data_IF_205259538630
#
_entry.id   IF_205259538630
#
_cell.length_a   1.000
_cell.length_b   1.000
_cell.length_c   1.000
_cell.angle_alpha   90.00
_cell.angle_beta   90.00
_cell.angle_gamma   90.00
#
_symmetry.space_group_name_H-M   'P 1'
#
loop_
_entity.id
_entity.type
_entity.pdbx_description
1 polymer ?
#
# COMPACT_ATOMS: atom_id res chain seq x y z
N UNK A 1 -2.00 10.47 4.51
CA UNK A 1 -1.50 11.26 5.55
C UNK A 1 -0.67 10.05 6.51
N UNK A 2 -1.03 9.37 6.17
CA UNK A 2 0.22 8.17 7.19
C UNK A 2 1.60 8.05 6.94
N UNK A 3 1.87 8.61 5.80
CA UNK A 3 2.88 7.95 4.85
C UNK A 3 4.64 9.01 5.46
N UNK A 4 4.04 9.76 6.65
CA UNK A 4 5.13 10.55 6.85
C UNK A 4 5.42 9.85 8.26
N UNK A 5 4.96 8.76 8.85
CA UNK A 5 4.95 8.62 10.17
C UNK A 5 6.52 7.58 10.38
N UNK A 6 6.94 6.96 9.31
CA UNK A 6 8.22 6.03 9.63
C UNK A 6 9.03 7.51 9.38
N UNK A 7 8.92 8.38 8.84
CA UNK A 7 9.86 9.45 8.66
C UNK A 7 9.68 10.54 10.24
N UNK A 8 8.93 10.79 10.55
CA UNK A 8 8.94 11.21 11.31
C UNK A 8 9.16 10.95 12.66
N UNK A 9 9.43 9.65 12.92
CA UNK A 9 9.70 8.82 14.27
C UNK A 9 10.83 8.92 14.02
N UNK A 10 11.93 8.73 12.87
CA UNK A 10 13.46 8.72 12.43
C UNK A 10 14.15 9.92 12.50
N UNK A 11 13.33 10.81 12.44
CA UNK A 11 13.83 12.41 12.14
C UNK A 11 13.99 13.18 13.76
N UNK A 12 13.28 11.97 14.73
CA UNK A 12 12.96 12.69 16.33
C UNK A 12 14.14 11.44 17.13
N UNK A 13 14.78 9.84 16.79
CA UNK A 13 14.78 8.88 17.02
C UNK A 13 16.37 8.77 16.73
N UNK A 14 16.92 9.08 15.12
CA UNK A 14 17.75 8.50 14.42
C UNK A 14 18.14 7.25 14.76
N UNK A 15 16.76 6.17 14.99
CA UNK A 15 16.63 4.71 14.82
C UNK A 15 16.98 4.44 13.85
N UNK A 16 17.61 3.54 13.08
CA UNK A 16 17.58 2.94 11.70
C UNK A 16 16.48 1.61 12.08
N UNK A 17 16.63 1.03 13.03
CA UNK A 17 16.00 -0.13 13.09
C UNK A 17 14.27 0.38 13.26
N UNK A 18 14.32 1.46 14.16
CA UNK A 18 12.62 1.69 14.33
C UNK A 18 11.92 2.25 13.21
N UNK A 19 12.96 3.32 12.64
CA UNK A 19 12.22 3.69 10.93
C UNK A 19 11.77 2.22 10.11
N UNK A 20 12.91 1.54 10.10
CA UNK A 20 12.34 0.15 9.33
C UNK A 20 11.13 -0.68 9.20
N UNK A 21 10.76 -0.65 11.04
CA UNK A 21 9.69 -1.33 11.66
C UNK A 21 8.52 -0.32 11.01
N UNK A 22 8.69 0.78 11.65
CA UNK A 22 7.51 1.51 11.60
C UNK A 22 6.82 1.95 9.90
N UNK A 23 7.70 1.68 8.82
CA UNK A 23 8.21 1.30 7.39
C UNK A 23 7.27 0.41 7.03
N UNK A 24 7.49 -1.39 7.67
CA UNK A 24 7.10 -2.11 7.33
C UNK A 24 5.21 -2.35 7.78
N UNK A 25 5.18 -1.50 8.74
CA UNK A 25 3.84 -1.32 9.27
C UNK A 25 3.30 -0.24 8.12
N UNK A 26 3.70 0.86 7.68
CA UNK A 26 2.98 1.71 6.97
C UNK A 26 2.88 0.95 5.49
N UNK A 27 3.54 -0.19 5.21
CA UNK A 27 3.13 -1.04 3.96
C UNK A 27 2.38 -2.22 3.51
N UNK A 28 1.82 -2.37 5.00
CA UNK A 28 0.83 -3.63 5.01
C UNK A 28 -0.29 -3.09 4.85
N UNK A 29 -0.70 -1.58 5.43
CA UNK A 29 -2.10 -0.52 5.22
C UNK A 29 -2.57 -0.88 3.16
N UNK A 30 -0.90 -0.46 2.17
CA UNK A 30 -0.95 -0.37 1.27
C UNK A 30 -0.92 -1.34 0.48
N UNK A 31 -0.87 -2.65 0.91
CA UNK A 31 -0.99 -3.76 0.08
C UNK A 31 -2.21 -4.17 0.16
N UNK A 32 -3.14 -3.97 1.53
CA UNK A 32 -4.55 -4.22 1.44
C UNK A 32 -5.42 -3.11 0.58
N UNK A 33 -5.18 -1.93 -0.17
CA UNK A 33 -5.67 -1.49 -0.91
C UNK A 33 -5.61 -1.14 -2.35
N UNK A 34 -4.63 -1.76 -2.71
CA UNK A 34 -3.57 -2.72 -4.11
C UNK A 34 -4.17 -3.53 -4.82
N UNK A 35 -4.23 -4.24 -3.51
CA UNK A 35 -5.23 -5.35 -3.83
C UNK A 35 -6.60 -6.01 -4.10
N UNK A 36 -7.24 -4.55 -3.92
CA UNK A 36 -8.69 -4.15 -3.84
C UNK A 36 -8.80 -3.38 -4.87
N UNK A 37 -7.70 -2.98 -5.85
CA UNK A 37 -7.66 -1.94 -7.16
C UNK A 37 -6.50 -2.50 -8.22
N UNK A 38 -6.37 -4.18 -7.67
CA UNK A 38 -5.87 -4.89 -8.81
C UNK A 38 -6.52 -6.55 -9.34
N UNK A 39 -7.85 -6.36 -8.97
CA UNK A 39 -9.23 -7.01 -9.43
C UNK A 39 -8.87 -6.61 -10.99
N UNK A 40 -8.53 -7.59 -11.90
CA UNK A 40 -8.80 -7.20 -13.48
C UNK A 40 -10.56 -7.85 -13.33
N UNK A 41 -11.43 -6.45 -13.91
CA UNK A 41 -12.29 -7.34 -14.30
C UNK A 41 -12.45 -8.46 -15.36
N UNK A 42 -13.79 -9.65 -14.73
CA UNK A 42 -14.06 -10.69 -15.93
C UNK A 42 -14.58 -9.70 -17.18
N UNK A 43 -13.60 -9.70 -18.15
CA UNK A 43 -14.08 -9.63 -19.45
C UNK A 43 -15.60 -10.39 -19.81
N UNK A 44 -16.74 -9.18 -19.75
CA UNK A 44 -17.95 -10.24 -19.73
C UNK A 44 -18.38 -9.96 -20.84
N UNK A 45 -18.09 -10.81 -21.71
CA UNK A 45 -19.08 -11.03 -22.83
C UNK A 45 -20.13 -9.95 -23.78
N UNK A 46 -19.63 -9.61 -24.41
CA UNK A 46 -20.25 -8.92 -25.41
C UNK A 46 -19.96 -9.25 -26.83
N UNK A 47 -19.85 -9.97 -27.01
CA UNK A 47 -19.47 -10.35 -28.70
C UNK A 47 -20.39 -11.10 -29.15
N UNK A 48 -21.85 -10.99 -29.20
CA UNK A 48 -22.96 -11.48 -29.69
C UNK A 48 -23.39 -10.47 -30.92
N UNK A 49 -23.03 -10.56 -32.28
CA UNK A 49 -23.29 -10.12 -33.69
C UNK A 49 -24.17 -8.84 -34.17
N UNK A 50 -24.33 -8.78 -35.18
CA UNK A 50 -25.30 -9.20 -36.19
C UNK A 50 -24.47 -10.56 -37.05
#
# INVERSE_FOLDING_TARGET
MRDKLSWNVFSQTGSVETYLLMKELESQDQQSQEQLASSPEPISTDDLHP
#
